data_IF_045660758729
#
_entry.id   IF_045660758729
#
_cell.length_a   1.000
_cell.length_b   1.000
_cell.length_c   1.000
_cell.angle_alpha   90.00
_cell.angle_beta   90.00
_cell.angle_gamma   90.00
#
_symmetry.space_group_name_H-M   'P 1'
#
loop_
_entity.id
_entity.type
_entity.pdbx_description
1 polymer ?
#
# COMPACT_ATOMS: atom_id res chain seq x y z
N UNK A 1 23.39 28.43 2.87
CA UNK A 1 23.38 27.28 2.84
C UNK A 1 21.88 26.82 2.21
N UNK A 2 21.00 27.22 1.16
CA UNK A 2 19.73 26.06 1.55
C UNK A 2 19.65 24.98 0.64
N UNK A 3 18.92 23.89 1.61
CA UNK A 3 18.41 23.04 1.14
C UNK A 3 19.03 21.78 1.76
N UNK A 4 18.20 21.05 2.20
CA UNK A 4 18.08 19.37 2.37
C UNK A 4 17.14 18.92 3.17
N UNK A 5 16.16 19.06 2.33
CA UNK A 5 14.43 18.57 2.41
C UNK A 5 14.61 17.08 2.50
N UNK A 6 13.83 16.26 3.64
CA UNK A 6 13.51 14.68 3.81
C UNK A 6 14.51 13.84 3.85
N UNK A 7 14.22 13.86 5.49
CA UNK A 7 14.76 12.53 5.94
C UNK A 7 14.07 11.90 5.81
N UNK A 8 14.47 11.35 4.61
CA UNK A 8 14.00 9.84 3.75
C UNK A 8 14.25 8.76 4.74
N UNK A 9 13.35 8.24 5.07
CA UNK A 9 13.39 7.27 6.29
C UNK A 9 13.87 5.82 5.11
N UNK A 10 15.00 5.65 5.76
CA UNK A 10 15.82 4.22 4.69
C UNK A 10 15.09 3.36 5.02
N UNK A 11 14.28 2.94 5.54
CA UNK A 11 13.56 1.84 5.43
C UNK A 11 12.16 1.81 4.47
N UNK A 12 11.83 2.73 4.32
CA UNK A 12 10.56 3.22 3.34
C UNK A 12 11.65 3.40 0.94
N UNK A 13 12.46 3.95 1.39
CA UNK A 13 13.21 3.90 0.32
C UNK A 13 14.03 2.59 -0.92
N UNK A 14 14.10 1.87 0.37
CA UNK A 14 14.57 0.60 -0.39
C UNK A 14 13.80 -0.16 -0.90
N UNK A 15 12.06 -0.28 0.35
CA UNK A 15 11.01 -0.94 -0.18
C UNK A 15 10.80 -0.80 -1.44
N UNK A 16 10.79 0.59 -1.52
CA UNK A 16 9.89 1.53 -2.86
C UNK A 16 11.03 0.56 -4.11
N UNK A 17 12.73 1.12 -3.87
CA UNK A 17 13.49 0.15 -5.19
C UNK A 17 13.16 -0.91 -5.41
N UNK A 18 12.86 -1.46 -4.37
CA UNK A 18 12.61 -3.38 -4.51
C UNK A 18 11.28 -3.26 -5.51
N UNK A 19 10.38 -2.89 -5.02
CA UNK A 19 9.10 -2.53 -5.56
C UNK A 19 9.48 -2.40 -7.36
N UNK A 20 9.56 -1.22 -7.48
CA UNK A 20 9.83 -0.65 -8.62
C UNK A 20 10.64 -0.93 -9.83
N UNK A 21 12.39 -1.33 -9.06
CA UNK A 21 13.08 -1.78 -9.72
C UNK A 21 13.33 -3.23 -9.74
N UNK A 22 12.81 -4.17 -9.19
CA UNK A 22 13.24 -5.45 -8.97
C UNK A 22 12.19 -6.55 -9.48
N UNK A 23 10.91 -5.91 -8.84
CA UNK A 23 9.52 -6.78 -9.16
C UNK A 23 9.55 -6.48 -10.96
N UNK A 24 9.10 -7.88 -11.57
CA UNK A 24 8.57 -7.94 -12.90
C UNK A 24 6.72 -7.41 -12.56
N UNK A 25 5.96 -7.61 -13.37
CA UNK A 25 4.65 -6.94 -13.17
C UNK A 25 3.80 -8.60 -12.98
N UNK A 26 4.44 -9.45 -13.17
CA UNK A 26 3.68 -10.54 -12.83
C UNK A 26 4.03 -10.66 -10.91
N UNK A 27 4.95 -10.68 -10.66
CA UNK A 27 5.80 -10.55 -9.27
C UNK A 27 4.95 -9.72 -8.47
N UNK A 28 4.63 -8.49 -8.93
CA UNK A 28 4.00 -7.10 -8.04
C UNK A 28 2.72 -7.66 -8.19
N UNK A 29 1.86 -8.43 -8.91
CA UNK A 29 0.35 -8.69 -9.19
C UNK A 29 0.64 -9.78 -8.16
N UNK A 30 1.50 -10.80 -7.49
CA UNK A 30 1.38 -11.94 -7.08
C UNK A 30 1.87 -11.34 -5.50
N UNK A 31 2.39 -10.24 -5.03
CA UNK A 31 2.64 -9.45 -4.07
C UNK A 31 1.40 -8.79 -3.72
N UNK A 32 1.04 -8.51 -4.20
CA UNK A 32 -0.81 -7.71 -3.87
C UNK A 32 -1.87 -8.44 -3.83
N UNK A 33 -1.27 -9.59 -4.18
CA UNK A 33 -2.50 -10.97 -3.68
C UNK A 33 -2.46 -11.42 -2.72
N UNK A 34 -1.22 -11.48 -2.35
CA UNK A 34 -0.84 -12.09 -0.98
C UNK A 34 -1.17 -11.12 -0.08
N UNK A 35 -0.51 -9.86 -0.23
CA UNK A 35 -1.43 -8.20 0.96
C UNK A 35 -2.83 -8.58 1.12
N UNK A 36 -3.39 -8.70 -0.29
CA UNK A 36 -4.67 -8.51 0.16
C UNK A 36 -5.72 -9.85 1.01
N UNK A 37 -5.48 -11.22 0.23
CA UNK A 37 -5.46 -12.38 0.77
C UNK A 37 -5.21 -12.31 2.25
N UNK A 38 -4.40 -11.90 2.79
CA UNK A 38 -4.07 -11.74 4.95
C UNK A 38 -4.92 -11.03 5.30
N UNK A 39 -4.69 -10.14 4.41
CA UNK A 39 -5.40 -8.73 5.00
C UNK A 39 -6.84 -9.03 4.73
N UNK A 40 -7.74 -9.64 3.96
CA UNK A 40 -9.27 -9.55 3.90
C UNK A 40 -9.65 -10.87 5.07
N UNK A 41 -9.43 -11.72 5.04
CA UNK A 41 -9.66 -12.76 6.27
C UNK A 41 -10.07 -12.46 7.42
N UNK A 42 -9.69 -11.85 8.15
CA UNK A 42 -9.44 -11.75 9.66
C UNK A 42 -9.12 -10.19 10.51
N UNK A 43 -9.20 -9.57 9.51
CA UNK A 43 -8.90 -7.96 10.18
C UNK A 43 -9.47 -7.02 10.08
N UNK A 44 -9.44 -6.27 11.33
CA UNK A 44 -10.77 -4.92 11.28
C UNK A 44 -10.45 -4.57 10.21
N UNK A 45 -11.58 -3.19 9.75
CA UNK A 45 -11.06 -1.93 8.83
C UNK A 45 -9.89 -1.43 9.44
N UNK A 46 -10.08 -0.79 9.92
CA UNK A 46 -9.39 0.30 10.79
C UNK A 46 -7.43 -0.34 10.63
N UNK A 47 -7.27 -1.47 10.60
CA UNK A 47 -6.07 -2.36 10.57
C UNK A 47 -5.38 -1.92 9.19
N UNK A 48 -7.01 -2.57 7.83
CA UNK A 48 -6.55 -2.23 6.59
C UNK A 48 -6.58 -1.16 5.91
N UNK A 49 -7.14 0.01 6.94
CA UNK A 49 -6.86 1.72 6.06
C UNK A 49 -5.48 1.57 6.55
N UNK A 50 -5.03 1.21 7.85
CA UNK A 50 -3.43 1.59 8.50
C UNK A 50 -2.14 1.37 7.82
N UNK A 51 -2.70 -0.71 7.27
CA UNK A 51 -2.03 -1.07 6.08
C UNK A 51 -1.99 -0.49 4.76
N UNK A 52 -3.20 0.40 4.21
CA UNK A 52 -3.07 0.78 2.75
C UNK A 52 -2.14 2.18 2.81
N UNK A 53 -2.24 2.92 3.68
CA UNK A 53 -1.70 4.24 4.23
C UNK A 53 -0.40 3.54 4.47
N UNK A 54 -0.02 2.73 5.32
CA UNK A 54 1.89 2.47 5.17
C UNK A 54 2.53 1.97 3.85
N UNK A 55 2.01 1.45 2.99
CA UNK A 55 2.14 0.89 1.40
C UNK A 55 2.27 2.30 0.59
N UNK A 56 1.50 3.08 0.80
CA UNK A 56 1.09 3.95 -0.07
C UNK A 56 2.38 5.03 0.59
N UNK A 57 3.25 4.88 1.42
CA UNK A 57 4.50 5.47 1.80
C UNK A 57 5.48 5.49 1.19
N UNK A 58 5.24 3.31 0.59
CA UNK A 58 6.58 2.99 -0.13
C UNK A 58 6.11 3.16 -1.60
N UNK A 59 5.08 2.80 -2.09
CA UNK A 59 4.98 3.50 -3.63
C UNK A 59 2.74 3.99 -3.73
N UNK A 60 2.78 4.30 -3.87
CA UNK A 60 1.37 5.24 -4.09
C UNK A 60 0.61 4.23 -4.93
N UNK A 61 1.20 3.55 -6.25
CA UNK A 61 0.33 2.45 -7.09
C UNK A 61 0.23 1.41 -6.56
N UNK A 62 1.31 0.95 -5.42
CA UNK A 62 0.99 -0.78 -4.50
C UNK A 62 -0.48 -0.07 -3.70
N UNK A 63 -0.47 1.09 -3.34
CA UNK A 63 -1.41 1.35 -1.73
C UNK A 63 -2.77 1.79 -2.24
N UNK A 64 -2.88 1.82 -3.89
CA UNK A 64 -4.15 1.99 -5.07
C UNK A 64 -4.57 0.73 -4.69
N UNK A 65 -3.79 -0.19 -5.45
CA UNK A 65 -4.07 -1.60 -5.89
C UNK A 65 -4.38 -2.52 -4.46
N UNK A 66 -3.59 -2.10 -3.38
CA UNK A 66 -4.16 -2.72 -2.54
C UNK A 66 -5.61 -2.58 -1.67
N UNK A 67 -5.89 -1.21 -1.77
CA UNK A 67 -6.72 -0.51 -1.29
C UNK A 67 -8.39 -1.14 -2.52
N UNK A 68 -8.42 -1.44 -3.49
CA UNK A 68 -8.64 -2.05 -4.99
C UNK A 68 -8.89 -3.42 -4.75
N UNK A 69 -7.94 -4.36 -4.20
CA UNK A 69 -8.43 -5.93 -4.20
C UNK A 69 -9.09 -5.83 -2.80
N UNK A 70 -9.38 -4.94 -1.42
CA UNK A 70 -9.71 -5.06 -0.63
C UNK A 70 -11.19 -4.90 -0.55
N UNK A 71 -11.63 -4.46 -1.76
CA UNK A 71 -12.72 -3.77 -2.06
C UNK A 71 -13.52 -2.79 -0.82
N UNK A 72 -12.13 -1.96 -0.34
CA UNK A 72 -12.85 -1.38 0.71
C UNK A 72 -13.95 -0.16 0.28
N UNK A 73 -15.27 -0.36 0.01
CA UNK A 73 -15.97 0.56 -0.39
C UNK A 73 -15.79 1.52 0.39
N UNK A 74 -15.31 2.54 0.40
CA UNK A 74 -15.40 3.88 1.34
C UNK A 74 -16.78 4.08 1.24
N UNK A 75 -17.80 3.74 2.30
CA UNK A 75 -19.27 3.67 2.63
C UNK A 75 -19.48 5.39 1.91
N UNK A 76 -20.05 5.34 0.79
CA UNK A 76 -20.62 6.27 0.36
C UNK A 76 -21.74 6.84 1.50
N UNK A 77 -22.05 8.48 1.34
CA UNK A 77 -22.85 8.42 2.41
C UNK A 77 -24.19 8.46 2.01
N UNK A 78 -24.55 7.51 1.98
CA UNK A 78 -25.91 6.80 1.09
C UNK A 78 -26.76 5.61 1.67
N UNK A 79 -27.43 5.96 3.00
CA UNK A 79 -28.10 5.14 3.34
C UNK A 79 -27.96 5.48 5.01
N UNK A 80 -28.74 6.51 5.70
CA UNK A 80 -29.84 5.96 6.55
C UNK A 80 -30.53 7.44 7.20
#
# INVERSE_FOLDING_TARGET
>A
MFQDTTRETRTTSQARVFYQKTLDKEAKDRLISNIVGHLSGRLRISIQERAIKNFSQVDAILGTRIEEGLKLIKPTKASL
#
